data_IF_732205660741
#
_entry.id   IF_732205660741
#
_cell.length_a   1.000
_cell.length_b   1.000
_cell.length_c   1.000
_cell.angle_alpha   90.00
_cell.angle_beta   90.00
_cell.angle_gamma   90.00
#
_symmetry.space_group_name_H-M   'P 1'
#
loop_
_entity.id
_entity.type
_entity.pdbx_description
1 polymer ?
#
# COMPACT_ATOMS: atom_id res chain seq x y z
N UNK A 1 19.63 -18.86 -3.41
CA UNK A 1 19.37 -17.68 -2.82
C UNK A 1 18.60 -17.55 -2.13
N UNK A 2 19.12 -16.92 -0.68
CA UNK A 2 18.20 -16.72 0.65
C UNK A 2 17.60 -15.79 0.06
N UNK A 3 16.16 -15.90 0.26
CA UNK A 3 15.01 -14.83 0.26
C UNK A 3 15.08 -14.38 1.78
N UNK A 4 15.60 -13.66 1.62
CA UNK A 4 15.50 -12.57 2.99
C UNK A 4 14.57 -11.63 3.02
N UNK A 5 13.79 -12.34 3.75
CA UNK A 5 12.01 -11.77 4.05
C UNK A 5 11.78 -10.55 4.90
N UNK A 6 12.29 -9.57 3.89
CA UNK A 6 11.80 -8.35 4.59
C UNK A 6 10.97 -7.87 5.66
N UNK A 7 10.82 -7.32 6.61
CA UNK A 7 9.70 -7.25 7.21
C UNK A 7 8.97 -6.23 6.95
N UNK A 8 7.40 -6.28 7.86
CA UNK A 8 6.48 -6.12 7.22
C UNK A 8 6.70 -5.20 7.04
N UNK A 9 7.18 -3.76 8.01
CA UNK A 9 7.69 -2.12 7.51
C UNK A 9 8.51 -1.95 7.10
N UNK A 10 9.43 -2.56 6.22
CA UNK A 10 10.18 -2.05 5.61
C UNK A 10 9.90 -1.92 4.51
N UNK A 11 10.47 -0.58 4.19
CA UNK A 11 9.98 0.10 2.90
C UNK A 11 10.05 -0.11 1.69
N UNK A 12 10.99 -0.75 1.04
CA UNK A 12 11.07 -1.54 -0.13
C UNK A 12 9.66 -2.52 0.05
N UNK A 13 9.38 -3.15 1.05
CA UNK A 13 8.05 -4.41 0.56
C UNK A 13 7.11 -3.21 0.90
N UNK A 14 6.69 -2.49 1.71
CA UNK A 14 5.61 -1.92 1.48
C UNK A 14 5.31 -0.96 -0.07
N UNK A 15 6.34 -0.57 -0.77
CA UNK A 15 6.55 0.29 -2.04
C UNK A 15 6.17 -1.14 -3.07
N UNK A 16 6.70 -2.06 -2.92
CA UNK A 16 6.31 -3.49 -3.80
C UNK A 16 4.94 -3.57 -3.42
N UNK A 17 4.25 -3.85 -2.34
CA UNK A 17 2.99 -3.81 -2.05
C UNK A 17 2.22 -2.69 -2.49
N UNK A 18 2.64 -1.44 -2.60
CA UNK A 18 1.85 -0.48 -3.19
C UNK A 18 1.78 -1.15 -4.72
N UNK A 19 2.37 -1.09 -5.49
CA UNK A 19 2.26 -1.60 -6.87
C UNK A 19 1.89 -2.76 -7.20
N UNK A 20 2.27 -3.65 -6.25
CA UNK A 20 0.69 -4.97 -6.56
C UNK A 20 -0.77 -4.70 -6.39
N UNK A 21 -0.97 -3.71 -5.57
CA UNK A 21 -2.25 -2.98 -5.32
C UNK A 21 -2.78 -2.31 -6.83
N UNK A 22 -1.86 -1.48 -7.04
CA UNK A 22 -1.84 -0.70 -8.69
C UNK A 22 -2.35 -2.07 -9.93
N UNK A 23 -1.74 -2.95 -9.48
CA UNK A 23 -1.49 -4.01 -10.26
C UNK A 23 -2.77 -4.53 -10.45
N UNK A 24 -3.57 -5.02 -9.20
CA UNK A 24 -4.65 -5.46 -9.16
C UNK A 24 -5.95 -4.46 -9.71
N UNK A 25 -5.80 -3.22 -9.08
CA UNK A 25 -6.95 -2.53 -9.97
C UNK A 25 -6.90 -2.21 -11.22
N UNK A 26 -5.81 -1.99 -11.63
CA UNK A 26 -5.51 -2.43 -13.26
C UNK A 26 -6.20 -3.64 -14.01
N UNK A 27 -6.37 -4.85 -13.35
CA UNK A 27 -6.57 -5.96 -13.64
C UNK A 27 -8.08 -6.12 -13.39
N UNK A 28 -8.67 -5.02 -12.83
CA UNK A 28 -10.10 -5.54 -12.03
C UNK A 28 -10.33 -6.01 -11.50
N UNK A 29 -9.16 -6.07 -10.26
CA UNK A 29 -9.36 -6.71 -9.25
C UNK A 29 -9.26 -5.79 -7.76
N UNK A 30 -10.57 -5.36 -8.45
CA UNK A 30 -10.71 -3.64 -7.27
C UNK A 30 -10.90 -4.18 -5.88
N UNK A 31 -11.15 -5.16 -5.43
CA UNK A 31 -11.75 -5.37 -3.75
C UNK A 31 -10.44 -5.99 -3.46
N UNK A 32 -9.53 -6.60 -4.19
CA UNK A 32 -7.65 -7.23 -3.57
C UNK A 32 -6.88 -6.05 -3.71
N UNK A 33 -7.05 -5.10 -5.27
CA UNK A 33 -6.26 -3.80 -4.64
C UNK A 33 -6.55 -3.20 -3.09
N UNK A 34 -7.78 -2.82 -2.61
CA UNK A 34 -8.27 -1.61 -1.36
C UNK A 34 -8.28 -2.80 -0.54
N UNK A 35 -8.09 -4.02 -0.58
CA UNK A 35 -7.78 -4.69 1.10
C UNK A 35 -6.30 -4.62 0.99
N UNK A 36 -5.15 -4.39 0.03
CA UNK A 36 -3.48 -4.68 0.36
C UNK A 36 -3.30 -3.13 0.10
N UNK A 37 -4.08 -2.02 0.04
CA UNK A 37 -3.96 -0.57 -0.06
C UNK A 37 -3.96 -0.24 1.69
N UNK A 38 -5.42 -0.78 1.98
CA UNK A 38 -5.42 -0.36 3.35
C UNK A 38 -4.85 -1.09 4.32
N UNK A 39 -3.91 -2.98 4.02
CA UNK A 39 -2.69 -3.06 5.11
C UNK A 39 -1.89 -2.00 4.43
N UNK A 40 -1.14 -1.43 3.40
CA UNK A 40 -0.27 -0.77 3.31
C UNK A 40 -0.72 0.55 3.99
N UNK A 41 -1.86 1.55 4.09
CA UNK A 41 -1.94 2.61 4.97
C UNK A 41 -1.69 2.67 6.71
N UNK A 42 -2.85 1.21 6.88
CA UNK A 42 -2.15 1.06 8.15
C UNK A 42 -1.20 0.74 8.95
N UNK A 43 0.42 0.09 8.11
CA UNK A 43 1.99 0.13 8.48
C UNK A 43 2.30 1.17 8.40
N UNK A 44 1.87 2.39 7.22
CA UNK A 44 2.39 3.57 7.25
C UNK A 44 2.16 4.35 8.42
N UNK A 45 0.51 4.51 9.06
CA UNK A 45 0.12 5.18 10.13
C UNK A 45 1.31 4.58 11.09
N UNK A 46 1.48 3.13 11.55
CA UNK A 46 2.26 3.10 12.55
C UNK A 46 4.02 3.27 12.74
N UNK A 47 3.92 2.96 11.32
CA UNK A 47 5.98 3.66 11.38
C UNK A 47 5.87 5.32 10.99
N UNK A 48 4.91 6.04 10.34
CA UNK A 48 5.53 6.98 9.98
C UNK A 48 4.49 8.24 10.67
N UNK A 49 5.55 9.65 11.01
CA UNK A 49 4.94 10.69 10.80
C UNK A 49 3.33 10.51 10.21
N UNK A 50 2.63 11.49 10.95
CA UNK A 50 1.43 11.82 10.00
C UNK A 50 1.65 12.61 8.32
N UNK A 51 2.94 13.28 8.44
CA UNK A 51 3.25 14.29 7.00
C UNK A 51 4.56 13.76 6.63
N UNK A 52 4.67 12.32 6.90
CA UNK A 52 5.64 11.74 5.88
C UNK A 52 4.87 11.26 4.48
N UNK A 53 6.43 11.39 3.19
CA UNK A 53 5.35 11.62 2.23
C UNK A 53 4.93 9.83 1.63
N UNK A 54 5.36 9.05 2.08
CA UNK A 54 4.91 7.51 2.13
C UNK A 54 3.54 7.12 2.69
N UNK A 55 3.32 7.63 3.46
CA UNK A 55 1.82 7.87 4.38
C UNK A 55 0.47 8.38 3.86
N UNK A 56 1.39 9.82 3.09
CA UNK A 56 0.49 10.60 2.23
C UNK A 56 -0.28 9.77 0.74
N UNK A 57 0.91 9.43 0.17
CA UNK A 57 0.69 8.95 -1.20
C UNK A 57 -0.46 7.46 -1.04
N UNK A 58 0.12 6.71 0.52
CA UNK A 58 -0.73 5.32 0.17
C UNK A 58 -2.40 6.15 0.61
N UNK A 59 -2.18 6.89 1.92
CA UNK A 59 -3.92 7.25 2.13
C UNK A 59 -4.73 7.85 1.15
N UNK A 60 -3.70 8.68 -0.14
CA UNK A 60 -4.08 9.57 -1.30
C UNK A 60 -4.77 8.70 -2.09
N UNK A 61 -3.99 7.53 -2.23
CA UNK A 61 -4.18 6.73 -3.62
C UNK A 61 -5.40 5.06 -2.88
N UNK A 62 -5.51 4.85 -1.23
CA UNK A 62 -7.25 4.46 -1.19
C UNK A 62 -7.79 5.71 -1.48
N UNK A 63 -8.06 6.81 -0.82
CA UNK A 63 -8.80 7.34 -0.94
C UNK A 63 -9.42 8.15 -2.52
N UNK A 64 -8.69 7.76 -3.26
CA UNK A 64 -8.70 7.75 -5.10
C UNK A 64 -10.06 6.54 -5.23
N UNK A 65 -9.40 5.39 -4.82
CA UNK A 65 -9.98 4.15 -5.31
C UNK A 65 -11.47 3.93 -4.85
N UNK A 66 -11.83 4.68 -3.44
CA UNK A 66 -12.99 4.58 -2.33
C UNK A 66 -13.86 5.39 -2.92
N UNK A 67 -13.57 6.56 -4.19
CA UNK A 67 -14.47 7.27 -4.21
C UNK A 67 -14.87 7.21 -5.83
N UNK A 68 -14.14 5.96 -6.40
CA UNK A 68 -14.35 5.25 -7.67
C UNK A 68 -15.32 3.93 -7.80
N UNK A 69 -15.87 3.71 -6.54
CA UNK A 69 -16.87 2.55 -5.85
C UNK A 69 -17.71 3.24 -5.32
#
# INVERSE_FOLDING_TARGET
IQAEVLAEDHPDRLASQHELARAYQANGQVKQAVELMEYVVKIDQRVFRFDHPSRLLSESTLRSWRVVL
#
